data_IF_770635118460
#
_entry.id   IF_770635118460
#
_cell.length_a   1.000
_cell.length_b   1.000
_cell.length_c   1.000
_cell.angle_alpha   90.00
_cell.angle_beta   90.00
_cell.angle_gamma   90.00
#
_symmetry.space_group_name_H-M   'P 1'
#
loop_
_entity.id
_entity.type
_entity.pdbx_description
1 polymer ?
#
# COMPACT_ATOMS: atom_id res chain seq x y z
N UNK A 1 8.91 -0.38 -1.95
CA UNK A 1 9.01 -1.29 -0.85
C UNK A 1 9.08 -2.49 -0.47
N UNK A 2 10.56 -2.29 -0.59
CA UNK A 2 11.37 -3.45 0.48
C UNK A 2 12.27 -3.70 1.26
N UNK A 3 12.57 -4.71 1.91
CA UNK A 3 13.38 -4.39 2.87
C UNK A 3 14.66 -5.95 2.64
N UNK A 4 15.96 -4.60 2.54
CA UNK A 4 17.56 -5.72 2.04
C UNK A 4 18.47 -5.97 3.21
N UNK A 5 17.63 -6.30 3.99
CA UNK A 5 18.55 -6.43 5.42
C UNK A 5 20.15 -6.78 5.52
N UNK A 6 21.08 -7.70 4.20
CA UNK A 6 21.97 -7.46 3.42
C UNK A 6 23.05 -6.02 3.50
N UNK A 7 21.72 -4.99 2.89
CA UNK A 7 22.44 -3.82 2.61
C UNK A 7 22.07 -2.58 3.36
N UNK A 8 21.17 -3.01 4.95
CA UNK A 8 20.82 -2.17 5.62
C UNK A 8 19.85 -1.13 5.22
N UNK A 9 18.90 -1.26 4.18
CA UNK A 9 18.29 -0.51 3.49
C UNK A 9 16.62 -0.82 3.89
N UNK A 10 16.07 -0.33 3.53
CA UNK A 10 14.63 -0.57 3.80
C UNK A 10 13.60 0.66 3.00
N UNK A 11 12.61 0.75 1.85
CA UNK A 11 11.95 1.86 1.61
C UNK A 11 10.61 1.62 2.11
N UNK A 12 10.18 3.33 2.11
CA UNK A 12 9.16 3.51 2.80
C UNK A 12 8.71 4.42 1.94
N UNK A 13 7.31 4.36 1.52
CA UNK A 13 5.90 5.14 0.55
C UNK A 13 5.57 6.02 1.35
N UNK A 14 5.82 7.29 1.20
CA UNK A 14 4.55 8.26 1.74
C UNK A 14 3.34 8.66 0.70
N UNK A 15 2.52 8.75 1.19
CA UNK A 15 1.38 9.65 0.32
C UNK A 15 1.83 11.26 1.04
N UNK A 16 1.56 11.94 0.12
CA UNK A 16 1.64 13.54 0.36
C UNK A 16 -0.07 14.00 0.17
N UNK A 17 0.14 14.93 1.04
CA UNK A 17 -0.90 15.77 1.63
C UNK A 17 -0.37 16.80 2.38
N UNK A 18 -1.46 18.41 2.01
CA UNK A 18 -0.83 18.93 3.20
C UNK A 18 -1.58 19.15 4.68
N UNK A 19 -0.96 19.59 5.08
CA UNK A 19 -0.87 19.62 6.62
C UNK A 19 -0.37 18.73 7.52
N UNK A 20 0.48 17.71 7.02
CA UNK A 20 0.92 16.70 7.66
C UNK A 20 2.74 17.24 7.58
N UNK A 21 2.68 16.32 9.17
CA UNK A 21 4.28 16.81 9.13
C UNK A 21 5.15 15.40 8.64
N UNK A 22 4.69 14.59 8.61
CA UNK A 22 5.38 12.99 7.95
C UNK A 22 5.50 13.22 6.25
N UNK A 23 4.21 13.79 5.97
CA UNK A 23 4.55 14.44 4.38
C UNK A 23 4.88 15.85 4.46
N UNK A 24 5.22 16.45 5.06
CA UNK A 24 6.16 17.70 4.69
C UNK A 24 7.50 17.60 4.93
N UNK A 25 7.76 16.80 5.44
CA UNK A 25 9.20 16.29 5.91
C UNK A 25 9.49 15.08 4.26
N UNK A 26 9.02 14.24 4.27
CA UNK A 26 8.74 13.80 2.64
C UNK A 26 8.87 13.88 2.15
N UNK A 27 8.39 15.21 1.36
CA UNK A 27 8.16 16.65 0.39
C UNK A 27 9.76 16.78 0.34
N UNK A 28 10.35 16.82 1.20
CA UNK A 28 11.86 17.99 1.34
C UNK A 28 12.96 16.91 1.82
N UNK A 29 12.48 15.91 1.62
CA UNK A 29 13.55 15.10 2.40
C UNK A 29 14.60 14.73 0.84
N UNK A 30 16.07 14.41 1.43
CA UNK A 30 17.41 14.69 0.81
C UNK A 30 18.19 13.38 1.53
N UNK A 31 18.67 12.84 0.30
CA UNK A 31 19.84 11.81 1.08
C UNK A 31 20.84 12.52 1.96
N UNK A 32 21.13 12.07 3.37
CA UNK A 32 21.81 12.34 4.55
C UNK A 32 20.56 12.69 5.59
N UNK A 33 19.46 12.94 5.06
CA UNK A 33 18.73 12.89 6.35
C UNK A 33 18.17 12.10 7.25
N UNK A 34 18.41 12.01 8.71
CA UNK A 34 18.24 11.40 9.83
C UNK A 34 16.49 11.45 10.05
N UNK A 35 15.99 10.09 9.60
CA UNK A 35 14.80 9.57 10.02
C UNK A 35 14.73 8.41 11.72
N UNK A 36 14.30 8.80 12.54
CA UNK A 36 14.27 7.28 13.62
C UNK A 36 12.97 6.58 13.25
N UNK A 37 13.15 5.69 13.43
CA UNK A 37 12.24 4.32 13.18
C UNK A 37 12.10 3.15 14.06
N UNK A 38 10.87 3.21 15.05
CA UNK A 38 10.60 2.06 15.57
C UNK A 38 10.37 0.63 15.75
N UNK A 39 10.15 0.08 16.25
CA UNK A 39 10.21 -1.71 16.25
C UNK A 39 8.81 -1.54 15.21
N UNK A 40 9.00 -2.53 13.79
CA UNK A 40 7.89 -2.63 12.86
C UNK A 40 6.82 -3.81 13.59
N UNK A 41 5.22 -3.21 14.08
CA UNK A 41 4.53 -3.92 14.22
C UNK A 41 3.46 -4.82 13.09
N UNK A 42 3.50 -6.17 12.64
CA UNK A 42 3.32 -6.64 11.84
C UNK A 42 1.72 -7.08 11.88
N UNK A 43 1.01 -6.54 11.32
CA UNK A 43 -0.73 -6.72 11.78
C UNK A 43 -1.26 -8.21 11.20
N UNK A 44 -0.66 -8.24 10.07
CA UNK A 44 -1.12 -9.16 8.53
C UNK A 44 -0.27 -10.00 9.06
N UNK A 45 -1.02 -11.68 9.79
CA UNK A 45 -0.53 -13.19 9.71
C UNK A 45 -1.68 -14.11 9.45
N UNK A 46 -1.42 -13.81 8.26
CA UNK A 46 -2.75 -15.45 7.64
C UNK A 46 -2.18 -16.47 8.03
N UNK A 47 -3.35 -17.54 8.03
CA UNK A 47 -2.53 -18.68 8.01
C UNK A 47 -2.31 -19.62 6.81
N UNK A 48 -1.06 -20.53 6.90
CA UNK A 48 -0.22 -21.17 6.39
C UNK A 48 -0.88 -21.70 5.00
N UNK A 49 -2.23 -22.20 5.25
CA UNK A 49 -3.40 -22.69 4.58
C UNK A 49 -4.09 -21.61 3.89
N UNK A 50 -3.80 -20.13 3.85
CA UNK A 50 -4.97 -19.26 2.94
C UNK A 50 -5.04 -19.64 2.08
N UNK A 51 -6.08 -20.33 1.37
CA UNK A 51 -6.59 -20.00 0.28
C UNK A 51 -7.07 -19.21 -0.89
N UNK A 52 -8.11 -18.20 -0.39
CA UNK A 52 -8.25 -16.87 -0.56
C UNK A 52 -8.12 -15.91 0.23
N UNK A 53 -8.40 -14.27 -0.33
CA UNK A 53 -8.07 -12.96 0.68
C UNK A 53 -8.46 -11.99 -0.27
N UNK A 54 -9.51 -11.18 0.55
CA UNK A 54 -9.75 -9.61 -0.13
C UNK A 54 -8.84 -8.82 0.47
N UNK A 55 -7.74 -7.83 -0.11
CA UNK A 55 -7.39 -6.79 0.28
C UNK A 55 -8.28 -5.41 -0.17
N UNK A 56 -8.04 -4.81 0.70
CA UNK A 56 -9.10 -3.19 0.79
C UNK A 56 -8.72 -1.78 1.22
N UNK A 57 -8.16 -1.30 0.49
CA UNK A 57 -7.05 0.38 0.74
C UNK A 57 -7.38 1.49 0.20
N UNK A 58 -7.50 2.47 0.67
CA UNK A 58 -7.56 3.61 0.29
C UNK A 58 -6.28 4.19 0.29
N UNK A 59 -5.91 5.64 0.00
CA UNK A 59 -4.75 6.08 -0.34
C UNK A 59 -3.70 6.09 0.62
N UNK A 60 -3.76 5.76 2.03
CA UNK A 60 -3.26 5.82 2.61
C UNK A 60 -2.83 4.05 3.59
N UNK A 61 -3.73 3.28 2.34
CA UNK A 61 -3.80 1.74 2.86
C UNK A 61 -2.73 1.59 1.66
N UNK A 62 -2.73 1.84 0.35
CA UNK A 62 -1.67 1.89 -0.87
C UNK A 62 -0.73 1.14 -0.37
N UNK A 63 0.03 1.23 0.03
CA UNK A 63 1.62 0.85 0.63
C UNK A 63 1.73 -0.34 1.30
N UNK A 64 0.81 -0.38 2.18
CA UNK A 64 0.43 -1.99 2.72
C UNK A 64 -0.52 -3.28 1.69
N UNK A 65 -1.86 -2.57 1.06
CA UNK A 65 -1.86 -3.47 0.56
C UNK A 65 -1.49 -4.24 -0.82
N UNK A 66 -0.34 -3.13 -1.88
CA UNK A 66 0.28 -3.57 -2.54
C UNK A 66 1.53 -4.38 -2.53
N UNK A 67 2.03 -3.98 -1.00
CA UNK A 67 3.16 -5.43 -0.41
C UNK A 67 2.52 -6.53 -0.27
N UNK A 68 1.32 -6.24 0.42
CA UNK A 68 0.52 -8.11 0.64
C UNK A 68 0.36 -9.04 -0.74
N UNK A 69 0.05 -7.96 -1.46
CA UNK A 69 0.12 -8.74 -2.73
C UNK A 69 0.68 -8.75 -3.52
N UNK A 70 2.18 -8.25 -3.65
CA UNK A 70 3.36 -8.67 -3.93
C UNK A 70 4.02 -10.15 -3.52
N UNK A 71 3.82 -9.96 -1.99
CA UNK A 71 3.96 -11.07 -1.28
C UNK A 71 3.24 -12.32 -0.96
N UNK A 72 2.04 -11.93 -2.10
CA UNK A 72 1.04 -13.41 -1.69
C UNK A 72 1.66 -14.21 -2.88
N UNK A 73 1.56 -15.82 -2.28
CA UNK A 73 1.59 -16.32 -3.43
C UNK A 73 0.61 -16.91 -4.48
N UNK A 74 1.09 -17.34 -5.46
CA UNK A 74 0.58 -17.19 -6.55
C UNK A 74 -0.73 -18.57 -6.93
N UNK A 75 -0.74 -19.00 -5.77
CA UNK A 75 -1.75 -19.84 -5.75
C UNK A 75 -3.12 -19.45 -4.87
N UNK A 76 -2.67 -18.46 -3.71
CA UNK A 76 -4.04 -17.66 -3.29
C UNK A 76 -4.62 -16.82 -3.73
N UNK A 77 -6.00 -17.18 -4.16
CA UNK A 77 -7.13 -16.53 -4.68
C UNK A 77 -6.96 -15.04 -4.34
N UNK A 78 -6.95 -14.06 -4.88
CA UNK A 78 -6.79 -12.51 -3.80
C UNK A 78 -7.56 -11.64 -4.88
N UNK A 79 -8.68 -11.00 -4.07
CA UNK A 79 -9.48 -9.83 -4.44
C UNK A 79 -8.56 -8.36 -4.30
N UNK A 80 -8.19 -7.45 -4.86
CA UNK A 80 -8.03 -5.91 -4.33
C UNK A 80 -8.79 -4.79 -5.26
N UNK A 81 -9.20 -4.37 -4.05
CA UNK A 81 -10.29 -2.80 -3.99
C UNK A 81 -8.93 -1.80 -3.37
N UNK A 82 -8.58 -1.20 -4.86
CA UNK A 82 -8.04 0.23 -4.14
C UNK A 82 -8.38 1.46 -4.77
N UNK A 83 -8.61 1.69 -3.64
CA UNK A 83 -8.97 3.85 -4.06
C UNK A 83 -7.76 4.60 -3.81
N UNK A 84 -8.34 5.64 -5.12
CA UNK A 84 -6.81 6.44 -5.50
C UNK A 84 -7.39 7.56 -5.30
N UNK A 85 -6.69 8.64 -5.10
CA UNK A 85 -7.16 10.48 -5.84
C UNK A 85 -7.43 10.25 -7.09
N UNK A 86 -6.85 9.84 -8.44
CA UNK A 86 -6.89 9.85 -9.41
C UNK A 86 -6.34 8.56 -10.19
N UNK A 87 -6.46 8.51 -11.40
CA UNK A 87 -5.69 7.80 -12.28
C UNK A 87 -4.09 7.99 -12.08
N UNK A 88 -3.71 9.19 -12.30
CA UNK A 88 -2.17 9.08 -12.10
C UNK A 88 -1.55 8.78 -10.61
N UNK A 89 -2.43 8.51 -10.26
CA UNK A 89 -2.28 8.33 -8.71
C UNK A 89 -2.01 6.96 -8.60
N UNK A 90 -1.94 5.75 -8.99
CA UNK A 90 -1.81 4.40 -9.55
C UNK A 90 -0.52 3.90 -9.05
N UNK A 91 -0.12 3.08 -8.49
CA UNK A 91 0.82 2.37 -8.29
C UNK A 91 0.85 1.47 -8.97
N UNK A 92 2.50 1.07 -9.75
CA UNK A 92 2.24 -0.30 -10.47
C UNK A 92 2.79 -1.33 -9.49
N UNK A 93 1.72 -2.23 -9.83
CA UNK A 93 1.51 -3.46 -9.02
C UNK A 93 2.13 -4.31 -10.04
N UNK A 94 2.76 -5.38 -9.30
CA UNK A 94 2.86 -6.51 -9.74
C UNK A 94 1.61 -8.02 -9.29
N UNK A 95 0.89 -7.99 -9.86
CA UNK A 95 0.23 -9.16 -10.17
C UNK A 95 -0.29 -10.66 -10.14
N UNK A 96 0.00 -11.42 -8.97
CA UNK A 96 -0.42 -12.78 -9.39
C UNK A 96 -1.13 -13.32 -10.29
N UNK A 97 -1.13 -14.54 -10.50
CA UNK A 97 -1.67 -15.18 -11.57
C UNK A 97 -3.28 -15.11 -10.88
N UNK A 98 -3.74 -15.55 -9.49
CA UNK A 98 -4.58 -15.64 -9.40
C UNK A 98 -5.51 -14.33 -8.50
N UNK A 99 -4.90 -13.44 -9.05
CA UNK A 99 -5.22 -11.98 -8.36
C UNK A 99 -5.96 -11.49 -9.29
N UNK A 100 -6.82 -10.34 -8.70
CA UNK A 100 -7.84 -9.36 -9.74
C UNK A 100 -7.90 -8.18 -9.17
N UNK A 101 -7.10 -7.14 -9.55
CA UNK A 101 -7.40 -5.39 -9.06
C UNK A 101 -8.08 -4.78 -9.40
N UNK A 102 -9.05 -3.91 -8.46
CA UNK A 102 -10.15 -3.41 -8.89
C UNK A 102 -9.51 -1.94 -8.86
N UNK A 103 -9.64 -0.62 -9.30
CA UNK A 103 -9.22 0.90 -8.85
C UNK A 103 -10.55 1.45 -9.62
N UNK A 104 -10.48 2.39 -7.62
CA UNK A 104 -11.04 3.29 -7.86
C UNK A 104 -10.93 4.55 -7.32
N UNK A 105 -11.55 6.14 -7.78
CA UNK A 105 -11.33 7.05 -7.53
C UNK A 105 -11.83 7.86 -6.88
N UNK A 106 -12.19 8.58 -6.18
CA UNK A 106 -11.92 9.91 -4.77
C UNK A 106 -11.27 9.44 -4.17
N UNK A 107 -12.41 9.54 -2.78
CA UNK A 107 -12.29 9.70 -1.18
C UNK A 107 -11.12 10.36 -1.03
N UNK A 108 -10.68 10.13 0.34
CA UNK A 108 -9.47 11.19 1.12
C UNK A 108 -9.65 12.64 0.66
N UNK A 109 -10.64 12.98 0.67
CA UNK A 109 -10.90 14.51 0.81
C UNK A 109 -11.13 14.74 -0.84
N UNK A 110 -10.70 13.69 -1.98
CA UNK A 110 -11.25 14.16 -3.61
C UNK A 110 -11.91 13.63 -3.82
N UNK A 111 -13.16 13.51 -3.33
CA UNK A 111 -14.66 12.98 -3.61
C UNK A 111 -15.55 11.68 -2.16
N UNK A 112 -16.35 11.36 -2.70
CA UNK A 112 -16.75 10.55 -2.42
C UNK A 112 -16.17 9.33 -2.37
N UNK A 113 -16.10 8.32 -1.17
CA UNK A 113 -15.42 7.11 -1.15
C UNK A 113 -15.98 6.29 -1.88
N UNK A 114 -15.97 5.23 -2.79
CA UNK A 114 -16.74 4.16 -3.58
C UNK A 114 -15.77 2.39 -3.09
N UNK A 115 -15.40 2.52 -1.90
CA UNK A 115 -15.08 1.47 -1.56
C UNK A 115 -16.31 0.40 -0.77
N UNK A 116 -16.81 1.22 -0.40
CA UNK A 116 -17.86 0.23 0.03
C UNK A 116 -19.24 -0.01 -0.90
N UNK A 117 -19.10 0.53 -1.94
CA UNK A 117 -20.14 -0.39 -3.16
C UNK A 117 -19.37 -1.65 -4.02
N UNK A 118 -17.67 -1.36 -3.29
CA UNK A 118 -17.16 -2.27 -4.56
C UNK A 118 -16.59 -4.01 -3.72
N UNK A 119 -17.12 -3.97 -2.43
CA UNK A 119 -16.46 -4.75 -1.64
C UNK A 119 -17.90 -5.70 -1.77
#
# INVERSE_FOLDING_TARGET
RAVRPEAGEVDIDFVLHEGGVASGWAAEARPGDVVGVNDPTGLYSPPADLSWQVLVADQTGLPAAARLLENTPDHVRTRVVLEAPAPSAVLPLREPSDSKVTWTYGGNGHGPSRLADLV
#
